data_IF_137730223967
#
_entry.id   IF_137730223967
#
_cell.length_a   1.000
_cell.length_b   1.000
_cell.length_c   1.000
_cell.angle_alpha   90.00
_cell.angle_beta   90.00
_cell.angle_gamma   90.00
#
_symmetry.space_group_name_H-M   'P 1'
#
loop_
_entity.id
_entity.type
_entity.pdbx_description
1 polymer ?
#
# COMPACT_ATOMS: atom_id res chain seq x y z
N UNK A 1 11.15 -2.23 -18.53
CA UNK A 1 10.34 -2.06 -17.24
C UNK A 1 8.73 -3.37 -18.31
N UNK A 2 8.97 -4.50 -18.01
CA UNK A 2 7.91 -4.98 -17.92
C UNK A 2 6.79 -5.62 -17.73
N UNK A 3 5.45 -5.26 -18.36
CA UNK A 3 4.30 -4.74 -17.92
C UNK A 3 3.95 -6.93 -17.67
N UNK A 4 3.91 -6.81 -16.44
CA UNK A 4 3.27 -8.35 -15.91
C UNK A 4 1.36 -8.69 -16.26
N UNK A 5 1.16 -9.83 -16.98
CA UNK A 5 -0.11 -10.21 -17.18
C UNK A 5 -0.79 -10.59 -16.34
N UNK A 6 -0.25 -10.91 -14.63
CA UNK A 6 -0.61 -10.94 -13.66
C UNK A 6 -0.69 -12.34 -13.55
N UNK A 7 -1.70 -13.18 -12.39
CA UNK A 7 -1.60 -14.66 -12.53
C UNK A 7 -2.10 -15.15 -13.23
N UNK A 8 -2.26 -14.55 -14.14
CA UNK A 8 -3.26 -15.78 -15.46
C UNK A 8 -3.05 -15.08 -16.59
N UNK A 9 -3.12 -15.83 -17.69
CA UNK A 9 -2.85 -15.42 -19.64
C UNK A 9 -4.21 -13.97 -19.70
N UNK A 10 -4.21 -13.09 -20.07
CA UNK A 10 -5.71 -12.66 -20.60
C UNK A 10 -6.14 -13.75 -21.59
N UNK A 11 -7.45 -13.89 -21.21
CA UNK A 11 -8.41 -14.96 -22.00
C UNK A 11 -10.01 -14.73 -22.46
N UNK A 12 -10.60 -14.58 -23.19
CA UNK A 12 -12.18 -14.27 -22.86
C UNK A 12 -12.73 -14.86 -21.69
N UNK A 13 -12.41 -15.73 -21.16
CA UNK A 13 -12.83 -16.36 -19.95
C UNK A 13 -13.10 -15.68 -18.63
N UNK A 14 -12.22 -15.15 -18.19
CA UNK A 14 -12.39 -14.13 -17.27
C UNK A 14 -12.27 -12.21 -17.46
N UNK A 15 -13.20 -11.76 -16.80
CA UNK A 15 -12.99 -10.19 -17.33
C UNK A 15 -11.58 -9.39 -16.47
N UNK A 16 -10.91 -8.73 -17.23
CA UNK A 16 -10.15 -8.46 -16.41
C UNK A 16 -10.02 -7.47 -14.94
N UNK A 17 -11.35 -7.38 -14.95
CA UNK A 17 -12.21 -6.44 -13.53
C UNK A 17 -12.13 -7.45 -12.98
N UNK A 18 -12.43 -9.00 -12.83
CA UNK A 18 -12.55 -9.70 -11.82
C UNK A 18 -11.15 -10.23 -11.46
N UNK A 19 -10.31 -10.56 -12.61
CA UNK A 19 -8.90 -11.11 -12.63
C UNK A 19 -7.94 -10.07 -11.63
N UNK A 20 -8.19 -8.69 -11.72
CA UNK A 20 -7.96 -7.87 -10.95
C UNK A 20 -8.28 -7.94 -9.39
N UNK A 21 -9.88 -8.36 -9.19
CA UNK A 21 -10.22 -8.70 -8.08
C UNK A 21 -9.67 -9.93 -7.06
N UNK A 22 -9.57 -10.99 -8.43
CA UNK A 22 -8.99 -11.71 -7.55
C UNK A 22 -7.46 -11.57 -6.98
N UNK A 23 -6.86 -10.31 -7.54
CA UNK A 23 -5.53 -10.13 -7.13
C UNK A 23 -5.68 -9.17 -5.88
N UNK A 24 -6.39 -8.53 -5.95
CA UNK A 24 -7.13 -7.89 -4.19
C UNK A 24 -7.35 -9.02 -3.17
N UNK A 25 -7.89 -10.22 -3.56
CA UNK A 25 -7.63 -11.64 -2.76
C UNK A 25 -7.03 -12.42 -2.48
N UNK A 26 -5.23 -11.98 -3.32
CA UNK A 26 -4.05 -12.16 -3.14
C UNK A 26 -4.21 -12.97 -3.75
N UNK A 27 -4.06 -13.72 -4.96
CA UNK A 27 -4.34 -14.29 -6.17
C UNK A 27 -3.45 -13.88 -7.30
N UNK A 28 -1.98 -14.02 -7.36
CA UNK A 28 -1.45 -12.33 -8.23
C UNK A 28 -0.01 -12.65 -8.34
N UNK A 29 0.64 -12.27 -7.79
CA UNK A 29 2.61 -12.11 -7.52
C UNK A 29 2.08 -12.58 -5.98
N UNK A 30 3.78 -13.73 -5.80
CA UNK A 30 3.74 -14.78 -5.35
C UNK A 30 4.11 -13.96 -4.04
N UNK A 31 4.24 -12.76 -3.98
CA UNK A 31 4.47 -11.84 -2.88
C UNK A 31 3.04 -11.03 -2.00
N UNK A 32 1.86 -11.11 -3.02
CA UNK A 32 0.65 -10.58 -2.27
C UNK A 32 -0.15 -11.20 -1.54
N UNK A 33 0.03 -12.39 -1.41
CA UNK A 33 -0.75 -13.26 -0.45
C UNK A 33 0.19 -13.03 1.05
N UNK A 34 1.42 -13.35 1.24
CA UNK A 34 1.82 -12.92 2.08
C UNK A 34 2.20 -11.43 2.34
N UNK A 35 1.85 -10.59 2.03
CA UNK A 35 2.21 -9.09 2.20
C UNK A 35 0.82 -8.74 2.69
N UNK A 36 -0.53 -9.85 2.02
CA UNK A 36 -2.24 -9.28 2.79
C UNK A 36 -2.17 -9.84 4.18
N UNK A 37 -1.09 -11.09 4.38
CA UNK A 37 -1.29 -12.06 5.31
C UNK A 37 -0.25 -11.24 6.66
N UNK A 38 0.99 -10.72 6.21
CA UNK A 38 2.08 -9.80 7.06
C UNK A 38 0.84 -8.42 7.34
N UNK A 39 0.24 -7.99 6.62
CA UNK A 39 -0.52 -6.82 7.23
C UNK A 39 -1.41 -7.18 8.48
N UNK A 40 -2.15 -8.39 8.19
CA UNK A 40 -3.02 -8.75 9.12
C UNK A 40 -2.63 -9.34 10.37
N UNK A 41 -0.77 -9.65 10.65
CA UNK A 41 -0.50 -10.22 11.25
C UNK A 41 0.63 -9.53 12.17
N UNK A 42 0.86 -8.23 11.31
CA UNK A 42 2.12 -7.48 12.40
C UNK A 42 3.53 -7.42 11.80
N UNK A 43 4.18 -6.77 12.35
CA UNK A 43 5.91 -6.95 12.30
C UNK A 43 6.69 -6.76 13.71
N UNK A 44 7.15 -7.44 14.27
CA UNK A 44 7.96 -6.97 15.89
C UNK A 44 9.07 -6.53 15.70
N UNK A 45 9.52 -6.71 14.82
CA UNK A 45 11.32 -6.33 13.77
C UNK A 45 11.15 -4.96 13.42
N UNK A 46 10.68 -4.62 12.64
CA UNK A 46 10.69 -3.55 11.80
C UNK A 46 9.36 -2.93 11.96
N UNK A 47 9.71 -1.54 12.95
CA UNK A 47 8.58 -0.08 12.36
C UNK A 47 8.32 0.53 10.96
N UNK A 48 6.65 0.95 11.18
CA UNK A 48 6.31 1.23 10.38
C UNK A 48 5.53 3.19 11.03
N UNK A 49 6.18 4.03 10.82
CA UNK A 49 5.40 4.93 12.06
C UNK A 49 4.74 5.57 10.95
N UNK A 50 5.05 5.37 9.26
CA UNK A 50 3.95 6.14 8.31
C UNK A 50 2.13 5.48 8.06
N UNK A 51 2.12 4.40 8.62
CA UNK A 51 0.90 4.19 8.92
C UNK A 51 -0.12 4.85 9.92
N UNK A 52 0.54 4.83 10.66
CA UNK A 52 -0.47 5.86 12.01
C UNK A 52 -0.49 6.89 11.68
N UNK A 53 0.44 7.96 11.46
CA UNK A 53 0.18 9.03 10.29
C UNK A 53 -0.45 9.36 9.35
N UNK A 54 -0.17 8.55 8.51
CA UNK A 54 -1.52 8.15 7.47
C UNK A 54 -2.92 7.93 8.07
N UNK A 55 -2.79 7.20 9.24
CA UNK A 55 -4.53 7.05 9.58
C UNK A 55 -4.93 8.10 9.96
N UNK A 56 -4.22 8.61 10.78
CA UNK A 56 -4.30 10.18 11.79
C UNK A 56 -4.57 11.42 10.60
N UNK A 57 -4.07 11.44 9.38
CA UNK A 57 -4.37 12.08 8.21
C UNK A 57 -5.61 11.66 7.69
N UNK A 58 -5.96 10.50 7.90
CA UNK A 58 -7.38 10.40 7.04
C UNK A 58 -8.43 10.53 8.55
N UNK A 59 -8.28 10.42 9.49
CA UNK A 59 -8.96 10.91 10.68
C UNK A 59 -9.10 12.16 10.26
N UNK A 60 -8.51 13.58 10.59
CA UNK A 60 -8.30 14.36 10.92
C UNK A 60 -8.66 15.14 9.52
N UNK A 61 -9.30 14.73 8.06
CA UNK A 61 -9.89 14.69 7.47
C UNK A 61 -11.38 13.51 6.86
N UNK A 62 -12.14 13.32 8.10
CA UNK A 62 -12.98 12.85 8.15
C UNK A 62 -12.97 11.88 7.30
N UNK A 63 -12.08 10.87 6.60
CA UNK A 63 -12.05 10.27 5.40
C UNK A 63 -12.29 8.77 5.78
N UNK A 64 -12.07 8.53 7.14
CA UNK A 64 -12.38 7.09 7.84
C UNK A 64 -12.87 7.57 9.33
N UNK A 65 -13.83 6.22 9.63
CA UNK A 65 -14.13 6.25 11.04
C UNK A 65 -12.93 6.36 11.89
N UNK A 66 -13.16 7.03 13.49
CA UNK A 66 -12.46 7.55 13.96
C UNK A 66 -11.84 6.16 15.28
N UNK A 67 -12.69 5.33 15.00
CA UNK A 67 -12.44 4.09 15.59
C UNK A 67 -10.93 2.91 16.23
N UNK A 68 -10.34 3.41 14.68
CA UNK A 68 -8.67 2.84 15.15
C UNK A 68 -7.95 3.89 15.93
N UNK A 69 -7.75 5.03 15.93
CA UNK A 69 -6.68 6.18 16.55
C UNK A 69 -7.78 6.92 17.51
N UNK A 70 -7.38 7.73 18.69
CA UNK A 70 -7.86 8.46 19.07
C UNK A 70 -6.96 9.62 19.17
N UNK A 71 -7.64 11.23 18.59
CA UNK A 71 -6.18 12.38 17.92
C UNK A 71 -7.01 13.33 19.15
N UNK A 72 -5.92 14.01 19.54
CA UNK A 72 -5.98 14.98 20.28
C UNK A 72 -6.63 16.66 19.48
N UNK A 73 -6.35 17.49 20.33
CA UNK A 73 -7.21 18.85 19.66
C UNK A 73 -6.20 19.21 18.63
N UNK A 74 -5.11 18.93 18.99
CA UNK A 74 -3.63 19.49 17.62
C UNK A 74 -3.33 18.32 16.32
N UNK A 75 -4.53 17.08 16.08
CA UNK A 75 -4.13 16.27 15.61
C UNK A 75 -3.08 15.22 15.49
N UNK A 76 -2.72 14.94 17.31
CA UNK A 76 -1.70 13.95 17.39
C UNK A 76 -2.18 12.71 17.34
N UNK A 77 -1.54 11.59 17.23
CA UNK A 77 -2.57 10.54 18.08
C UNK A 77 -1.94 10.15 19.68
N UNK A 78 -3.02 10.11 20.46
CA UNK A 78 -2.94 9.79 21.88
C UNK A 78 -3.14 8.24 22.17
N UNK A 79 -4.45 8.31 21.69
CA UNK A 79 -4.68 6.02 21.53
C UNK A 79 -4.67 5.67 20.51
N UNK A 80 -3.79 4.27 20.57
CA UNK A 80 -3.55 3.55 19.12
C UNK A 80 -4.27 2.36 19.61
N UNK A 81 -5.74 1.98 19.19
CA UNK A 81 -6.09 0.97 19.85
C UNK A 81 -5.71 -0.66 19.76
N UNK A 82 -5.45 -0.05 18.36
CA UNK A 82 -4.47 -1.46 18.12
C UNK A 82 -3.15 -1.70 19.19
N UNK A 83 -2.72 -1.52 20.01
CA UNK A 83 -1.65 -1.35 21.11
C UNK A 83 -2.57 -2.58 22.29
N UNK A 84 -4.31 -2.29 22.22
CA UNK A 84 -4.97 -3.38 23.21
C UNK A 84 -4.69 -4.91 22.73
N UNK A 85 -4.46 -5.57 21.72
CA UNK A 85 -4.11 -6.48 21.45
C UNK A 85 -3.37 -7.55 22.26
N UNK A 86 -3.39 -8.52 22.58
CA UNK A 86 -2.83 -9.34 23.09
C UNK A 86 -1.92 -10.14 22.81
N UNK A 87 -0.83 -9.70 23.30
CA UNK A 87 0.80 -10.33 22.99
C UNK A 87 1.05 -9.65 21.81
N UNK A 88 0.42 -9.08 21.02
CA UNK A 88 1.01 -8.18 19.87
C UNK A 88 0.81 -6.59 19.75
N UNK A 89 0.07 -6.23 20.32
CA UNK A 89 0.13 -4.96 20.62
C UNK A 89 1.30 -4.25 20.99
N UNK A 90 2.46 -4.77 21.73
CA UNK A 90 4.03 -4.30 21.41
C UNK A 90 4.95 -4.16 20.64
N UNK A 91 4.21 -4.90 19.41
CA UNK A 91 4.86 -5.52 18.31
C UNK A 91 5.16 -4.04 17.91
N UNK A 92 6.24 -3.53 17.23
CA UNK A 92 7.03 -2.67 16.15
C UNK A 92 5.47 -1.76 15.27
N UNK A 93 5.10 -2.78 14.53
CA UNK A 93 4.50 -2.56 13.75
C UNK A 93 3.03 -3.70 14.17
N UNK A 94 1.71 -2.90 14.82
CA UNK A 94 0.98 -4.20 15.16
C UNK A 94 -0.01 -4.82 13.75
N UNK A 95 -0.18 -6.12 14.33
CA UNK A 95 -1.47 -6.12 13.38
C UNK A 95 -2.45 -5.27 13.15
N UNK A 96 -3.58 -5.53 11.96
CA UNK A 96 -4.61 -5.31 11.68
C UNK A 96 -4.21 -3.50 11.25
N UNK A 97 -3.00 -2.80 11.48
CA UNK A 97 -2.95 -1.56 11.47
C UNK A 97 -2.50 -1.28 9.82
N UNK A 98 -2.28 -2.05 9.36
CA UNK A 98 -1.76 -2.22 7.64
C UNK A 98 -2.75 -1.98 7.02
N UNK A 99 -3.62 -3.26 7.38
CA UNK A 99 -4.66 -4.11 6.51
C UNK A 99 -6.29 -3.18 6.69
N UNK A 100 -5.85 -2.15 8.45
CA UNK A 100 -7.18 -0.83 8.30
C UNK A 100 -6.74 0.25 6.79
N UNK A 101 -5.89 0.59 7.31
CA UNK A 101 -5.64 1.33 5.77
C UNK A 101 -5.31 0.69 5.03
N UNK A 102 -5.05 -0.25 4.13
CA UNK A 102 -5.30 -0.32 3.21
C UNK A 102 -7.24 -0.53 2.55
N UNK A 103 -7.70 -1.46 3.51
CA UNK A 103 -9.09 -1.86 3.62
C UNK A 103 -9.70 -0.28 3.53
N UNK A 104 -9.59 0.88 4.03
CA UNK A 104 -9.58 2.17 4.26
C UNK A 104 -8.95 2.96 2.79
N UNK A 105 -8.11 2.97 2.16
CA UNK A 105 -7.80 3.51 0.73
C UNK A 105 -8.23 2.14 -0.22
N UNK A 106 -8.88 1.24 -0.25
CA UNK A 106 -9.95 0.64 -1.37
C UNK A 106 -10.32 1.09 -1.59
N UNK A 107 -11.73 1.16 0.08
CA UNK A 107 -13.16 1.68 -0.07
C UNK A 107 -12.94 3.40 -0.56
N UNK A 108 -12.19 4.06 -0.50
CA UNK A 108 -12.24 5.58 -0.88
C UNK A 108 -11.96 5.55 -2.04
N UNK A 109 -10.75 5.39 -2.32
CA UNK A 109 -10.00 6.03 -3.83
C UNK A 109 -10.52 4.81 -4.58
N UNK A 110 -10.08 3.55 -4.70
CA UNK A 110 -10.29 2.30 -5.61
C UNK A 110 -11.90 2.26 -5.36
N UNK A 111 -12.49 2.41 -5.14
CA UNK A 111 -14.09 1.87 -5.46
C UNK A 111 -15.14 3.61 -5.50
N UNK A 112 -14.86 4.40 -4.36
CA UNK A 112 -15.72 5.63 -4.67
C UNK A 112 -15.06 6.37 -5.98
N UNK A 113 -13.41 6.27 -6.15
CA UNK A 113 -13.12 7.49 -7.52
C UNK A 113 -12.55 6.42 -8.63
N UNK A 114 -12.86 5.56 -8.47
CA UNK A 114 -12.60 4.00 -9.84
C UNK A 114 -12.89 4.94 -11.01
N UNK A 115 -14.21 5.30 -11.34
CA UNK A 115 -13.80 6.17 -12.45
C UNK A 115 -13.16 7.25 -13.15
N UNK A 116 -12.60 8.13 -11.60
CA UNK A 116 -11.48 9.03 -12.36
C UNK A 116 -10.50 8.81 -12.51
N UNK A 117 -9.85 7.52 -11.57
CA UNK A 117 -8.59 7.08 -11.78
C UNK A 117 -8.34 6.13 -12.78
N UNK A 118 -9.47 5.12 -12.70
CA UNK A 118 -9.13 4.05 -14.03
C UNK A 118 -9.15 4.49 -15.62
N UNK A 119 -8.22 4.41 -16.40
CA UNK A 119 -7.69 5.24 -17.79
C UNK A 119 -9.27 4.72 -18.58
N UNK A 120 -9.48 6.01 -19.33
CA UNK A 120 -10.51 6.19 -20.44
C UNK A 120 -10.75 4.90 -21.37
N UNK A 121 -11.71 4.93 -21.97
CA UNK A 121 -12.24 3.73 -22.93
C UNK A 121 -10.98 4.04 -24.10
N UNK A 122 -11.15 5.37 -24.18
CA UNK A 122 -9.56 5.35 -25.63
C UNK A 122 -8.50 5.36 -24.84
N UNK A 123 -7.90 5.76 -23.55
CA UNK A 123 -6.29 4.95 -23.14
C UNK A 123 -6.54 3.01 -23.35
N UNK A 124 -7.44 2.95 -22.83
CA UNK A 124 -7.83 1.23 -22.82
C UNK A 124 -7.72 0.62 -24.63
N UNK A 125 -8.29 1.10 -25.61
CA UNK A 125 -8.36 0.79 -26.94
C UNK A 125 -6.93 1.35 -27.30
N UNK A 126 -6.00 2.02 -27.07
CA UNK A 126 -4.61 2.66 -27.65
C UNK A 126 -4.12 1.73 -26.63
N UNK A 127 -4.34 0.69 -25.85
CA UNK A 127 -3.68 -0.31 -25.24
C UNK A 127 -2.45 0.17 -24.17
N UNK A 128 -3.24 1.31 -23.56
CA UNK A 128 -2.63 2.12 -22.13
C UNK A 128 -2.69 1.21 -21.03
N UNK A 129 -1.07 0.27 -20.65
CA UNK A 129 -0.96 -0.11 -19.82
C UNK A 129 -0.74 0.38 -18.98
N UNK A 130 -1.33 0.57 -17.70
CA UNK A 130 -0.78 0.95 -15.87
C UNK A 130 -0.63 0.11 -15.13
N UNK A 131 0.60 0.39 -14.52
CA UNK A 131 1.11 -0.70 -13.10
C UNK A 131 1.71 0.28 -12.69
N UNK A 132 1.42 -0.19 -11.32
CA UNK A 132 2.04 0.11 -10.08
C UNK A 132 3.18 0.46 -10.16
N UNK A 133 4.17 1.59 -10.29
CA UNK A 133 5.02 2.00 -10.65
C UNK A 133 6.52 1.71 -9.70
N UNK A 134 7.35 1.40 -10.19
CA UNK A 134 9.09 1.47 -9.77
C UNK A 134 9.57 2.43 -8.84
N UNK A 135 10.59 2.36 -7.90
CA UNK A 135 10.94 3.79 -7.08
C UNK A 135 12.26 3.90 -7.43
N UNK A 136 13.17 5.01 -7.83
CA UNK A 136 14.16 5.21 -7.76
C UNK A 136 14.63 6.19 -7.30
N UNK A 137 15.81 6.31 -6.44
CA UNK A 137 16.01 7.67 -5.91
C UNK A 137 17.46 7.72 -6.02
N UNK A 138 17.83 9.02 -6.74
CA UNK A 138 19.36 9.07 -7.46
C UNK A 138 19.73 10.74 -6.47
N UNK A 139 21.00 10.18 -6.00
CA UNK A 139 21.39 11.06 -5.06
C UNK A 139 22.55 12.64 -6.26
N UNK A 140 21.90 13.66 -6.45
CA UNK A 140 22.56 14.87 -7.48
C UNK A 140 24.04 15.14 -7.05
N UNK A 141 24.46 14.99 -5.72
CA UNK A 141 25.42 15.29 -5.24
C UNK A 141 26.40 14.26 -5.62
N UNK A 142 26.18 13.02 -5.65
CA UNK A 142 27.38 11.96 -6.18
C UNK A 142 26.98 11.45 -7.42
N UNK A 143 25.79 12.24 -8.13
CA UNK A 143 25.38 11.89 -9.72
C UNK A 143 25.24 10.55 -10.05
N UNK A 144 24.63 9.75 -8.98
CA UNK A 144 24.27 8.18 -8.84
C UNK A 144 22.92 7.88 -8.29
N UNK A 145 22.82 6.81 -8.59
CA UNK A 145 21.21 5.96 -8.32
C UNK A 145 21.53 5.26 -6.98
N UNK A 146 21.19 5.76 -5.95
CA UNK A 146 21.25 5.08 -4.37
C UNK A 146 20.03 4.46 -3.83
N UNK A 147 18.79 4.09 -4.63
CA UNK A 147 17.92 3.04 -4.73
C UNK A 147 16.93 3.06 -5.75
N UNK A 148 17.19 1.13 -6.04
CA UNK A 148 16.12 1.63 -7.08
C UNK A 148 15.16 0.17 -6.41
N UNK A 149 14.04 0.27 -6.64
CA UNK A 149 13.01 -0.68 -6.46
C UNK A 149 12.15 -0.80 -7.89
N UNK A 150 12.17 -2.18 -8.65
CA UNK A 150 11.11 -2.68 -9.62
C UNK A 150 9.96 -3.15 -9.18
N UNK A 151 8.98 -2.89 -9.37
CA UNK A 151 8.07 -3.06 -9.05
C UNK A 151 7.39 -4.68 -9.27
N UNK A 152 7.50 -5.62 -8.49
CA UNK A 152 7.25 -7.14 -8.93
C UNK A 152 5.73 -7.41 -8.90
N UNK A 153 4.49 -6.35 -9.39
CA UNK A 153 3.28 -6.48 -9.75
C UNK A 153 2.50 -5.94 -8.49
N UNK A 154 1.55 -6.64 -8.68
CA UNK A 154 -0.38 -5.67 -7.72
C UNK A 154 0.19 -6.00 -5.91
N UNK A 155 -0.18 -4.78 -5.55
CA UNK A 155 -0.31 -4.45 -4.23
C UNK A 155 1.11 -4.70 -3.51
N UNK A 156 2.32 -4.64 -4.23
CA UNK A 156 3.64 -4.18 -3.50
C UNK A 156 4.14 -3.26 -3.98
N UNK A 157 4.68 -2.47 -2.86
CA UNK A 157 5.30 -1.01 -2.80
C UNK A 157 6.58 -0.97 -2.35
N UNK A 158 7.57 -0.04 -2.83
CA UNK A 158 8.03 0.27 -2.17
C UNK A 158 8.66 0.83 -0.73
N UNK A 159 9.35 -0.42 0.12
CA UNK A 159 9.46 -0.28 1.80
C UNK A 159 10.32 1.10 1.76
N UNK A 160 9.30 1.74 2.43
CA UNK A 160 10.08 3.30 3.10
C UNK A 160 11.10 3.67 3.86
N UNK A 161 11.31 2.32 4.99
CA UNK A 161 11.84 2.18 5.52
C UNK A 161 13.49 1.81 4.56
N UNK A 162 13.34 0.69 3.75
CA UNK A 162 14.46 0.29 3.27
C UNK A 162 15.13 1.30 2.24
N UNK A 163 14.11 2.30 2.07
CA UNK A 163 14.77 3.88 1.32
C UNK A 163 15.39 4.20 1.77
N UNK A 164 14.73 4.99 2.89
CA UNK A 164 15.75 5.61 4.42
C UNK A 164 17.07 5.12 4.67
N UNK A 165 16.79 3.97 4.61
CA UNK A 165 18.55 2.92 4.89
C UNK A 165 19.45 3.56 3.82
N UNK A 166 18.89 4.00 2.58
CA UNK A 166 20.08 4.36 1.25
C UNK A 166 20.24 5.55 1.52
N UNK A 167 19.16 6.82 1.67
CA UNK A 167 19.04 8.06 1.97
C UNK A 167 20.02 8.66 2.69
N UNK A 168 21.29 9.38 2.54
CA UNK A 168 21.86 10.06 2.81
C UNK A 168 21.23 11.00 3.85
N UNK A 169 20.93 10.87 5.33
CA UNK A 169 20.13 12.03 6.13
C UNK A 169 21.32 13.09 6.25
N UNK A 170 20.56 14.38 5.85
CA UNK A 170 21.63 15.20 5.93
C UNK A 170 21.10 16.21 7.45
#
# INVERSE_FOLDING_TARGET
FGVGTGWRSDDEEMSPYLKLFGMLFGLGAWATLPAVIGGYIGNPFTAQPWIEDAMAVGIRKKRWPDNGLELNDSGDVVVNKFQELPVVGEWKRRPLELATLRLQNMIDISIKNWKELAPKDDALKAGVLTQLGGCVVFDSTKDAVVFEWKDPGICAVANFENILEKVPVV
#
